data_IF_054225302736
#
_entry.id   IF_054225302736
#
_cell.length_a   1.000
_cell.length_b   1.000
_cell.length_c   1.000
_cell.angle_alpha   90.00
_cell.angle_beta   90.00
_cell.angle_gamma   90.00
#
_symmetry.space_group_name_H-M   'P 1'
#
loop_
_entity.id
_entity.type
_entity.pdbx_description
1 polymer ?
#
# COMPACT_ATOMS: atom_id res chain seq x y z
N UNK A 1 -1.45 41.38 -64.89
CA UNK A 1 -0.16 40.49 -64.89
C UNK A 1 0.34 40.98 -63.83
N UNK A 2 0.71 39.74 -62.64
CA UNK A 2 1.42 39.22 -61.95
C UNK A 2 1.42 38.06 -61.24
N UNK A 3 1.73 36.69 -61.86
CA UNK A 3 2.26 35.33 -61.16
C UNK A 3 2.83 35.46 -60.01
N UNK A 4 2.53 34.19 -59.42
CA UNK A 4 3.28 33.64 -58.57
C UNK A 4 4.09 34.26 -57.18
N UNK A 5 4.11 33.37 -56.35
CA UNK A 5 4.92 32.25 -55.82
C UNK A 5 4.37 31.28 -54.57
N UNK A 6 3.66 30.42 -54.81
CA UNK A 6 3.49 29.50 -53.69
C UNK A 6 5.05 29.14 -52.90
N UNK A 7 4.66 29.52 -51.42
CA UNK A 7 5.49 28.72 -50.67
C UNK A 7 5.43 28.23 -49.73
N UNK A 8 4.80 26.65 -49.78
CA UNK A 8 4.44 25.76 -48.65
C UNK A 8 6.20 25.33 -47.79
N UNK A 9 5.90 26.01 -46.17
CA UNK A 9 6.67 25.86 -45.52
C UNK A 9 6.79 24.65 -45.07
N UNK A 10 6.92 23.59 -45.32
CA UNK A 10 6.43 22.23 -44.42
C UNK A 10 8.13 21.91 -43.60
N UNK A 11 7.29 22.57 -41.81
CA UNK A 11 8.08 22.26 -40.91
C UNK A 11 7.65 21.03 -40.55
N UNK A 12 8.36 19.82 -40.39
CA UNK A 12 8.14 18.65 -39.81
C UNK A 12 8.40 18.84 -38.35
N UNK A 13 7.24 19.05 -37.51
CA UNK A 13 7.36 18.80 -35.86
C UNK A 13 7.33 17.48 -36.04
N UNK A 14 8.80 17.19 -34.71
CA UNK A 14 9.43 15.79 -34.84
C UNK A 14 9.08 15.49 -33.34
N UNK A 15 7.74 14.86 -33.45
CA UNK A 15 6.94 14.50 -32.07
C UNK A 15 8.38 13.82 -31.61
N UNK A 16 8.65 14.05 -29.86
CA UNK A 16 9.73 14.15 -28.88
C UNK A 16 8.81 12.64 -28.96
N UNK A 17 9.50 11.33 -29.29
CA UNK A 17 9.48 9.80 -29.20
C UNK A 17 9.01 9.87 -27.33
N UNK A 18 7.93 9.71 -26.82
CA UNK A 18 8.00 8.85 -25.51
C UNK A 18 8.94 8.38 -25.40
N UNK A 19 10.14 8.52 -24.72
CA UNK A 19 11.37 7.34 -24.46
C UNK A 19 10.79 6.55 -23.21
N UNK A 20 10.22 5.30 -23.75
CA UNK A 20 9.50 4.46 -22.34
C UNK A 20 10.69 4.16 -22.32
N UNK A 21 10.65 4.50 -20.57
CA UNK A 21 11.48 4.23 -19.20
C UNK A 21 11.96 2.70 -19.62
N UNK A 22 13.25 2.37 -19.78
CA UNK A 22 13.65 0.87 -19.59
C UNK A 22 12.90 0.35 -18.86
N UNK A 23 11.87 -1.22 -18.85
CA UNK A 23 11.69 -1.52 -18.07
C UNK A 23 12.29 -2.54 -17.10
N UNK A 24 12.84 -2.32 -16.03
CA UNK A 24 14.04 -2.73 -15.51
C UNK A 24 13.54 -4.55 -15.18
N UNK A 25 14.64 -5.37 -15.14
CA UNK A 25 13.87 -6.73 -15.42
C UNK A 25 13.54 -6.85 -13.62
N UNK A 26 12.57 -7.71 -13.68
CA UNK A 26 11.99 -8.46 -12.32
C UNK A 26 12.85 -8.64 -11.38
N UNK A 27 13.25 -8.24 -10.11
CA UNK A 27 13.85 -8.59 -8.70
C UNK A 27 13.88 -9.99 -9.41
N UNK A 28 15.28 -10.45 -8.69
CA UNK A 28 15.41 -12.17 -8.69
C UNK A 28 15.33 -12.62 -7.32
N UNK A 29 15.06 -13.67 -6.89
CA UNK A 29 15.17 -14.84 -5.92
C UNK A 29 16.91 -14.68 -5.41
N UNK A 30 16.96 -13.72 -4.04
CA UNK A 30 18.62 -13.65 -3.61
C UNK A 30 19.28 -12.93 -4.26
N UNK A 31 18.83 -11.80 -5.16
CA UNK A 31 19.22 -10.77 -5.84
C UNK A 31 19.73 -9.44 -4.80
N UNK A 32 21.20 -9.06 -4.52
CA UNK A 32 21.42 -8.07 -3.87
C UNK A 32 21.89 -7.37 -4.11
N UNK A 33 21.30 -5.75 -3.69
CA UNK A 33 21.44 -4.93 -4.11
C UNK A 33 21.35 -3.56 -3.44
N UNK A 34 21.79 -2.18 -3.59
CA UNK A 34 21.13 -1.11 -2.77
C UNK A 34 19.95 -1.11 -2.94
N UNK A 35 19.45 -0.53 -1.50
CA UNK A 35 18.05 -0.16 -1.68
C UNK A 35 17.34 0.45 -2.86
N UNK A 36 17.87 1.77 -3.38
CA UNK A 36 18.21 2.52 -4.43
C UNK A 36 18.03 1.64 -5.50
N UNK A 37 18.61 0.74 -5.91
CA UNK A 37 18.36 -0.38 -7.09
C UNK A 37 17.96 -1.28 -7.01
N UNK A 38 17.14 -1.74 -5.35
CA UNK A 38 16.34 -2.81 -5.63
C UNK A 38 14.77 -2.22 -5.78
N UNK A 39 14.21 -0.86 -5.54
CA UNK A 39 13.34 0.08 -5.34
C UNK A 39 13.20 0.39 -6.83
N UNK A 40 14.27 0.63 -7.62
CA UNK A 40 13.80 0.97 -9.47
C UNK A 40 12.92 -0.11 -9.99
N UNK A 41 13.31 -1.86 -9.45
CA UNK A 41 13.02 -2.51 -10.39
C UNK A 41 11.76 -3.19 -9.73
N UNK A 42 11.55 -2.67 -8.54
CA UNK A 42 9.98 -3.12 -8.09
C UNK A 42 8.96 -2.30 -8.34
N UNK A 43 9.34 -1.27 -8.92
CA UNK A 43 8.43 -0.11 -9.37
C UNK A 43 7.17 0.02 -7.84
N UNK A 44 6.42 0.96 -8.67
CA UNK A 44 5.11 0.98 -7.67
C UNK A 44 4.25 0.06 -7.46
N UNK A 45 3.67 -0.67 -5.99
CA UNK A 45 3.08 -1.58 -5.82
C UNK A 45 2.04 -0.61 -5.05
N UNK A 46 0.67 -1.55 -5.02
CA UNK A 46 -0.41 -1.04 -3.92
C UNK A 46 -0.88 -2.76 -3.42
N UNK A 47 -0.89 -2.69 -1.99
CA UNK A 47 -1.18 -3.77 -1.68
C UNK A 47 -2.68 -4.72 -2.42
N UNK A 48 -2.65 -6.19 -2.74
CA UNK A 48 -4.22 -6.53 -3.35
C UNK A 48 -5.21 -6.41 -2.23
N UNK A 49 -6.57 -5.60 -3.17
CA UNK A 49 -7.65 -5.67 -1.91
C UNK A 49 -7.95 -6.63 -1.24
N UNK A 50 -7.81 -7.01 0.52
CA UNK A 50 -8.51 -7.98 0.98
C UNK A 50 -10.08 -8.09 1.13
N UNK A 51 -10.74 -8.91 1.22
CA UNK A 51 -12.30 -8.82 2.08
C UNK A 51 -12.36 -10.15 3.48
N UNK A 52 -12.34 -9.32 4.30
CA UNK A 52 -12.44 -9.64 5.62
C UNK A 52 -13.77 -10.44 5.70
N UNK A 53 -13.85 -11.59 6.23
CA UNK A 53 -15.07 -12.12 6.98
C UNK A 53 -15.65 -11.55 8.00
N UNK A 54 -16.83 -11.56 7.81
CA UNK A 54 -17.69 -10.67 9.36
C UNK A 54 -17.98 -12.39 10.04
N UNK A 55 -18.35 -13.39 9.94
CA UNK A 55 -18.38 -13.96 11.04
C UNK A 55 -17.35 -14.66 11.38
N UNK A 56 -15.79 -14.20 10.89
CA UNK A 56 -14.48 -14.86 11.32
C UNK A 56 -14.08 -13.30 12.69
N UNK A 57 -14.60 -12.55 12.72
CA UNK A 57 -14.09 -11.54 13.61
C UNK A 57 -15.12 -11.13 14.82
N UNK A 58 -14.39 -11.06 16.23
CA UNK A 58 -15.84 -10.92 16.81
C UNK A 58 -17.12 -9.91 17.16
N UNK A 59 -18.06 -9.82 17.59
CA UNK A 59 -18.65 -8.95 17.24
C UNK A 59 -18.78 -7.52 17.58
N UNK A 60 -17.73 -6.98 18.72
CA UNK A 60 -17.37 -6.18 19.03
C UNK A 60 -16.12 -5.25 18.26
N UNK A 61 -15.92 -6.13 17.61
CA UNK A 61 -14.73 -5.60 16.64
C UNK A 61 -14.64 -5.35 15.05
N UNK A 62 -16.08 -6.02 14.73
CA UNK A 62 -16.61 -5.89 13.35
C UNK A 62 -16.20 -4.78 12.65
N UNK A 63 -16.92 -3.46 13.40
CA UNK A 63 -17.07 -2.16 12.96
C UNK A 63 -15.01 -1.85 12.42
N UNK A 64 -14.12 -2.09 12.72
CA UNK A 64 -12.77 -2.04 12.10
C UNK A 64 -12.58 -3.05 11.05
N UNK A 65 -13.76 -4.04 10.35
CA UNK A 65 -13.16 -4.09 9.38
C UNK A 65 -12.51 -3.41 8.10
N UNK A 66 -13.39 -2.21 8.29
CA UNK A 66 -12.92 -1.66 7.11
C UNK A 66 -11.52 -0.86 6.96
N UNK A 67 -11.50 -1.03 8.60
CA UNK A 67 -9.60 -0.18 8.88
C UNK A 67 -8.98 -1.33 8.81
N UNK A 68 -9.29 -2.51 8.75
CA UNK A 68 -8.35 -3.31 9.17
C UNK A 68 -8.20 -3.75 7.37
N UNK A 69 -8.94 -3.77 6.82
CA UNK A 69 -8.92 -4.00 5.03
C UNK A 69 -7.99 -3.42 4.38
N UNK A 70 -8.26 -1.11 5.08
CA UNK A 70 -7.47 -0.92 4.34
C UNK A 70 -5.81 -0.35 5.35
N UNK A 71 -5.83 -0.60 6.42
CA UNK A 71 -4.30 -0.82 6.85
C UNK A 71 -3.77 -1.74 7.20
N UNK A 72 -4.18 -3.19 7.50
CA UNK A 72 -3.99 -4.22 8.27
C UNK A 72 -2.94 -5.05 6.71
N UNK A 73 -1.83 -3.63 6.13
CA UNK A 73 -1.00 -4.18 5.01
C UNK A 73 -0.09 -5.42 5.76
N UNK A 74 0.30 -6.36 5.47
CA UNK A 74 1.45 -7.29 5.73
C UNK A 74 2.70 -7.31 5.36
N UNK A 75 2.82 -6.47 4.06
CA UNK A 75 3.96 -6.16 3.58
C UNK A 75 4.93 -5.09 3.91
N UNK A 76 6.04 -5.04 4.15
CA UNK A 76 6.22 -3.92 5.14
C UNK A 76 6.53 -2.24 4.27
N UNK A 77 7.42 -2.77 3.07
CA UNK A 77 7.28 -1.56 2.12
C UNK A 77 6.04 -1.42 1.30
N UNK A 78 5.12 -2.12 1.52
CA UNK A 78 3.73 -1.72 1.32
C UNK A 78 2.77 -0.39 1.91
N UNK A 79 3.18 -0.81 3.09
CA UNK A 79 2.79 -0.34 4.67
C UNK A 79 3.03 0.85 4.32
N UNK A 80 4.53 1.20 4.64
CA UNK A 80 5.33 2.16 4.45
C UNK A 80 5.14 3.10 3.72
N UNK A 81 4.96 2.49 2.06
CA UNK A 81 4.09 3.64 1.04
C UNK A 81 3.08 4.12 1.45
N UNK A 82 2.10 3.10 2.10
CA UNK A 82 0.79 3.40 2.23
C UNK A 82 0.89 4.73 3.43
N UNK A 83 1.23 4.53 4.35
CA UNK A 83 1.60 5.51 5.78
C UNK A 83 2.28 6.58 4.86
N UNK A 84 3.10 6.67 4.05
CA UNK A 84 3.47 8.30 3.50
C UNK A 84 2.40 8.62 2.76
N UNK A 85 2.03 8.25 1.85
CA UNK A 85 0.37 8.51 0.83
C UNK A 85 -0.48 8.98 1.72
N UNK A 86 -0.92 9.03 3.11
CA UNK A 86 -1.86 8.72 3.88
C UNK A 86 -2.13 10.25 3.80
N UNK A 87 -3.02 10.88 4.09
CA UNK A 87 -3.13 12.06 5.03
C UNK A 87 -2.87 12.14 6.84
N UNK A 88 -2.62 12.77 7.18
CA UNK A 88 -3.05 12.99 8.74
C UNK A 88 -4.16 12.87 9.27
N UNK A 89 -5.40 13.47 8.41
CA UNK A 89 -6.68 13.26 9.11
C UNK A 89 -6.91 11.29 8.54
N UNK A 90 -6.71 10.99 8.36
CA UNK A 90 -6.69 9.14 7.82
C UNK A 90 -5.90 8.80 9.11
N UNK A 91 -4.74 9.02 9.13
CA UNK A 91 -3.71 8.11 9.81
C UNK A 91 -4.96 8.99 11.48
N UNK A 92 -5.41 9.64 11.76
CA UNK A 92 -6.14 10.22 12.88
C UNK A 92 -6.89 9.14 13.15
N UNK A 93 -7.89 9.60 12.05
CA UNK A 93 -8.99 8.50 11.95
C UNK A 93 -8.74 7.33 12.32
N UNK A 94 -8.04 6.64 12.06
CA UNK A 94 -7.46 5.10 12.33
C UNK A 94 -7.17 5.18 13.81
N UNK A 95 -6.20 5.79 13.95
CA UNK A 95 -5.68 5.85 15.60
C UNK A 95 -6.88 6.48 16.52
N UNK A 96 -7.72 7.14 16.33
CA UNK A 96 -8.86 7.29 17.02
C UNK A 96 -9.78 6.28 17.60
N UNK A 97 -10.06 5.14 16.02
CA UNK A 97 -10.80 4.58 16.36
C UNK A 97 -10.38 3.34 16.65
N UNK A 98 -9.14 2.89 17.14
CA UNK A 98 -8.45 1.83 17.55
C UNK A 98 -8.15 2.40 19.15
N UNK A 99 -8.07 3.30 19.48
CA UNK A 99 -8.28 3.84 20.73
C UNK A 99 -8.77 3.21 21.95
N UNK A 100 -8.47 2.85 22.85
CA UNK A 100 -8.70 1.76 24.14
C UNK A 100 -9.39 0.81 23.31
N UNK A 101 -9.38 -0.13 22.25
CA UNK A 101 -9.01 -1.36 21.61
C UNK A 101 -8.50 -1.99 21.42
N UNK A 102 -6.70 -1.65 21.69
CA UNK A 102 -5.98 -2.31 21.13
C UNK A 102 -5.42 -3.56 22.12
N UNK A 103 -5.73 -2.91 23.48
CA UNK A 103 -6.03 -4.85 24.60
C UNK A 103 -6.93 -5.84 24.08
N UNK A 104 -7.94 -5.10 23.68
CA UNK A 104 -9.40 -6.02 23.14
C UNK A 104 -8.40 -6.96 22.03
N UNK A 105 -8.10 -6.03 21.04
CA UNK A 105 -7.96 -6.82 19.48
C UNK A 105 -6.74 -8.28 20.05
N UNK A 106 -5.71 -7.26 20.81
CA UNK A 106 -4.34 -8.20 21.15
C UNK A 106 -4.88 -9.50 21.65
N UNK A 107 -5.85 -9.24 22.79
CA UNK A 107 -6.55 -10.61 23.82
C UNK A 107 -7.19 -11.86 22.54
N UNK A 108 -7.92 -10.92 21.63
CA UNK A 108 -8.28 -11.63 20.61
C UNK A 108 -7.16 -12.66 19.73
N UNK A 109 -6.47 -12.02 18.95
CA UNK A 109 -4.99 -12.20 18.56
C UNK A 109 -4.59 -13.63 19.36
N UNK A 110 -4.00 -13.41 20.59
CA UNK A 110 -3.30 -14.05 21.39
C UNK A 110 -4.57 -15.46 22.26
N UNK A 111 -5.79 -15.62 21.42
CA UNK A 111 -6.73 -16.17 21.30
C UNK A 111 -6.56 -17.62 20.65
N UNK A 112 -5.80 -17.35 19.35
CA UNK A 112 -5.21 -18.32 18.40
C UNK A 112 -4.70 -19.29 19.08
N UNK A 113 -4.68 -20.38 18.70
CA UNK A 113 -3.76 -21.83 18.79
C UNK A 113 -2.27 -21.91 18.26
N UNK A 114 -1.52 -21.75 18.89
CA UNK A 114 -0.11 -21.57 18.49
C UNK A 114 0.27 -22.90 18.05
N UNK A 115 1.00 -22.68 16.89
CA UNK A 115 1.79 -23.74 15.72
C UNK A 115 0.42 -23.66 14.45
N UNK A 116 -0.78 -23.06 14.59
CA UNK A 116 -1.50 -22.76 13.48
C UNK A 116 -1.14 -21.65 12.49
N UNK A 117 -1.56 -22.04 11.46
CA UNK A 117 -1.35 -20.18 10.47
C UNK A 117 -2.27 -19.48 10.99
N UNK A 118 -1.89 -18.12 10.86
CA UNK A 118 -2.59 -17.11 11.61
C UNK A 118 -4.22 -16.77 9.90
N UNK A 119 -4.93 -16.69 10.51
CA UNK A 119 -6.31 -16.17 9.54
C UNK A 119 -6.06 -14.72 8.73
N UNK A 120 -6.76 -14.86 7.73
CA UNK A 120 -6.61 -13.25 7.14
C UNK A 120 -7.23 -11.89 7.78
N UNK A 121 -8.24 -12.82 8.40
CA UNK A 121 -8.75 -11.17 9.81
C UNK A 121 -7.43 -11.25 10.88
N UNK A 122 -7.01 -12.16 10.90
CA UNK A 122 -6.35 -12.19 12.82
C UNK A 122 -4.79 -11.00 11.94
N UNK A 123 -4.74 -11.31 11.13
CA UNK A 123 -3.47 -10.57 9.91
C UNK A 123 -3.39 -9.44 9.87
N UNK A 124 -4.65 -8.92 9.19
CA UNK A 124 -4.83 -7.87 8.96
C UNK A 124 -5.35 -6.89 10.38
N UNK A 125 -5.97 -7.84 10.96
CA UNK A 125 -5.67 -6.41 12.19
C UNK A 125 -4.77 -6.36 13.15
N UNK A 126 -3.39 -7.80 13.29
CA UNK A 126 -2.69 -7.43 13.54
C UNK A 126 -1.51 -6.58 13.41
N UNK A 127 -1.77 -6.62 11.49
CA UNK A 127 -0.59 -5.13 10.61
C UNK A 127 -1.64 -3.73 10.81
N UNK A 128 -2.72 -3.78 10.99
CA UNK A 128 -3.64 -2.49 11.22
C UNK A 128 -2.69 -1.70 12.28
N UNK A 129 -2.84 -3.05 13.53
CA UNK A 129 -2.23 -2.42 15.06
C UNK A 129 -0.52 -1.63 14.89
N UNK A 130 0.34 -2.83 14.44
CA UNK A 130 1.47 -2.91 14.01
C UNK A 130 1.73 -1.16 12.66
N UNK A 131 0.85 -0.80 11.90
CA UNK A 131 1.13 0.43 10.96
C UNK A 131 0.97 1.49 12.23
N UNK A 132 0.18 1.65 13.18
CA UNK A 132 -0.24 2.41 14.11
C UNK A 132 1.09 2.73 15.30
N UNK A 133 1.56 1.80 15.28
CA UNK A 133 2.57 1.71 15.63
C UNK A 133 3.82 1.93 15.39
N UNK A 134 4.36 1.92 14.35
CA UNK A 134 4.85 2.41 13.29
C UNK A 134 5.16 3.34 12.72
N UNK A 135 3.91 4.83 13.34
CA UNK A 135 3.82 6.14 13.25
C UNK A 135 3.38 6.61 14.52
N UNK A 136 3.77 5.65 15.59
CA UNK A 136 4.01 6.61 17.07
C UNK A 136 2.36 6.89 17.43
N UNK A 137 1.73 6.32 16.77
CA UNK A 137 0.23 7.13 17.08
C UNK A 137 -0.66 6.04 18.51
N UNK A 138 0.11 5.02 19.29
CA UNK A 138 -0.64 3.97 19.76
C UNK A 138 -0.70 4.82 21.07
N UNK A 139 -2.43 4.99 21.34
CA UNK A 139 -2.69 5.59 22.83
C UNK A 139 -3.86 4.32 23.48
#
# INVERSE_FOLDING_TARGET
MKTCWMLLFTTCMTLPACAQAPTSPPLQHGQIGTAAELAAQRGPATADPIHLRRDRVPPDLVDLIPLAEKWGIGDDLLRDEMQERATDAEKRAMADALKHRHARITAWLDSFPKGQPMTDEAAAFMYMQLGVDEMGLMQ
#
